data_IF_642820812029
#
_entry.id   IF_642820812029
#
_cell.length_a   1.000
_cell.length_b   1.000
_cell.length_c   1.000
_cell.angle_alpha   90.00
_cell.angle_beta   90.00
_cell.angle_gamma   90.00
#
_symmetry.space_group_name_H-M   'P 1'
#
loop_
_entity.id
_entity.type
_entity.pdbx_description
1 polymer ?
#
# COMPACT_ATOMS: atom_id res chain seq x y z
N UNK A 1 -3.13 -8.61 -5.74
CA UNK A 1 -1.53 -8.85 -6.07
C UNK A 1 -1.34 -8.74 -7.80
N UNK A 2 -1.93 -7.67 -8.57
CA UNK A 2 -1.65 -8.05 -9.71
C UNK A 2 -1.02 -6.44 -10.14
N UNK A 3 -0.77 -6.15 -11.17
CA UNK A 3 0.11 -4.33 -11.17
C UNK A 3 -0.58 -4.01 -12.64
N UNK A 4 -1.20 -4.77 -13.27
CA UNK A 4 -2.49 -4.02 -14.72
C UNK A 4 -3.72 -4.14 -13.97
N UNK A 5 -4.46 -3.24 -14.76
CA UNK A 5 -6.15 -2.76 -14.18
C UNK A 5 -5.59 -1.40 -13.64
N UNK A 6 -6.60 -1.09 -13.34
CA UNK A 6 -6.90 0.30 -12.31
C UNK A 6 -8.28 -0.12 -10.89
N UNK A 7 -7.52 0.58 -9.71
CA UNK A 7 -7.56 0.92 -8.55
C UNK A 7 -8.53 1.85 -8.39
N UNK A 8 -9.91 1.94 -7.80
CA UNK A 8 -10.69 3.27 -7.12
C UNK A 8 -10.08 3.67 -5.50
N UNK A 9 -10.09 4.55 -5.46
CA UNK A 9 -10.18 5.27 -3.78
C UNK A 9 -10.70 4.44 -2.78
N UNK A 10 -11.76 4.26 -2.81
CA UNK A 10 -12.10 2.69 -2.04
C UNK A 10 -11.76 1.95 -1.81
N UNK A 11 -11.58 1.19 -3.02
CA UNK A 11 -10.36 -0.17 -3.06
C UNK A 11 -9.22 0.01 -2.52
N UNK A 12 -8.17 1.12 -2.82
CA UNK A 12 -6.89 1.14 -2.12
C UNK A 12 -7.43 1.94 -1.01
N UNK A 13 -8.16 1.95 -0.28
CA UNK A 13 -8.02 2.75 0.76
C UNK A 13 -8.99 2.02 2.20
N UNK A 14 -9.46 1.32 1.52
CA UNK A 14 -10.00 0.20 2.54
C UNK A 14 -8.99 -1.07 2.77
N UNK A 15 -8.62 -1.69 1.48
CA UNK A 15 -7.14 -2.34 1.80
C UNK A 15 -6.08 -1.89 2.58
N UNK A 16 -5.62 -0.23 3.03
CA UNK A 16 -4.99 0.26 3.26
C UNK A 16 -5.09 0.02 5.08
N UNK A 17 -6.63 0.05 5.09
CA UNK A 17 -6.94 0.60 6.50
C UNK A 17 -7.41 -0.97 7.02
N UNK A 18 -7.61 -1.92 6.49
CA UNK A 18 -7.84 -3.40 6.83
C UNK A 18 -6.43 -3.87 7.35
N UNK A 19 -5.06 -3.55 6.30
CA UNK A 19 -4.03 -3.84 6.68
C UNK A 19 -3.46 -2.96 7.85
N UNK A 20 -3.51 -1.98 7.90
CA UNK A 20 -3.50 -1.15 9.33
C UNK A 20 -3.93 -1.78 10.45
N UNK A 21 -4.88 -2.11 10.58
CA UNK A 21 -5.76 -2.52 11.31
C UNK A 21 -5.23 -3.63 12.04
N UNK A 22 -5.42 -4.73 11.25
CA UNK A 22 -4.65 -6.44 11.18
C UNK A 22 -3.13 -6.06 12.02
N UNK A 23 -2.30 -5.31 11.19
CA UNK A 23 -0.93 -5.49 11.39
C UNK A 23 -1.09 -4.80 13.21
N UNK A 24 -1.88 -3.79 13.32
CA UNK A 24 -1.94 -3.18 14.83
C UNK A 24 -2.73 -4.29 15.98
N UNK A 25 -3.72 -5.11 15.33
CA UNK A 25 -4.14 -5.87 16.51
C UNK A 25 -2.91 -6.81 17.09
N UNK A 26 -2.61 -7.18 15.54
CA UNK A 26 -1.06 -8.69 15.74
C UNK A 26 0.26 -8.28 16.05
N UNK A 27 0.70 -6.63 16.48
CA UNK A 27 1.82 -6.28 16.74
C UNK A 27 0.96 -5.95 18.34
N UNK A 28 0.01 -5.74 18.58
CA UNK A 28 -0.18 -5.47 20.18
C UNK A 28 -0.38 -7.00 21.26
N UNK A 29 -0.59 -8.22 20.27
CA UNK A 29 -0.55 -9.70 20.83
C UNK A 29 0.57 -9.90 20.99
N UNK A 30 1.82 -9.71 20.12
CA UNK A 30 3.17 -9.91 20.48
C UNK A 30 3.41 -9.32 21.21
N UNK A 31 3.43 -7.94 21.35
CA UNK A 31 4.19 -7.33 22.27
C UNK A 31 3.64 -7.72 24.02
N UNK A 32 2.34 -8.15 24.08
CA UNK A 32 1.31 -8.33 24.95
C UNK A 32 2.10 -9.79 25.71
N UNK A 33 2.40 -10.80 25.07
CA UNK A 33 2.88 -12.23 24.88
C UNK A 33 4.47 -11.70 25.61
N UNK A 34 5.17 -10.52 24.94
CA UNK A 34 6.59 -10.64 25.77
C UNK A 34 7.67 -11.32 24.96
N UNK A 35 8.89 -10.55 24.80
CA UNK A 35 10.09 -11.43 24.25
C UNK A 35 10.33 -12.43 24.20
N UNK A 36 10.32 -13.20 25.57
CA UNK A 36 10.86 -14.22 25.77
C UNK A 36 9.97 -15.46 25.28
N UNK A 37 9.00 -15.15 24.77
CA UNK A 37 8.12 -16.54 24.58
C UNK A 37 8.14 -16.54 23.38
N UNK A 38 8.01 -17.93 23.48
CA UNK A 38 8.21 -19.00 22.14
C UNK A 38 7.07 -18.81 20.95
N UNK A 39 5.63 -18.81 21.59
CA UNK A 39 5.01 -18.25 20.72
C UNK A 39 4.79 -16.71 20.35
N UNK A 40 4.67 -15.54 21.06
CA UNK A 40 5.44 -14.36 20.49
C UNK A 40 6.02 -14.78 19.33
N UNK A 41 7.35 -15.56 19.46
CA UNK A 41 8.63 -16.00 18.10
C UNK A 41 7.78 -15.94 16.92
N UNK A 42 6.79 -17.33 17.18
CA UNK A 42 6.08 -17.84 16.22
C UNK A 42 4.92 -16.76 15.69
N UNK A 43 4.37 -16.11 16.58
CA UNK A 43 3.41 -14.97 16.07
C UNK A 43 4.42 -13.94 15.15
N UNK A 44 5.19 -13.45 15.76
CA UNK A 44 6.20 -12.40 14.93
C UNK A 44 6.63 -12.97 13.69
N UNK A 45 7.24 -14.32 13.15
CA UNK A 45 7.88 -14.75 11.95
C UNK A 45 6.27 -14.56 11.24
N UNK A 46 5.21 -15.09 11.78
CA UNK A 46 3.80 -15.08 10.94
C UNK A 46 3.80 -13.31 10.44
N UNK A 47 3.85 -12.69 11.57
CA UNK A 47 3.50 -11.36 11.21
C UNK A 47 4.62 -10.35 9.90
N UNK A 48 5.98 -11.22 10.28
CA UNK A 48 6.96 -10.53 9.47
C UNK A 48 6.78 -10.96 7.94
N UNK A 49 6.29 -12.24 7.69
CA UNK A 49 5.73 -12.69 6.24
C UNK A 49 4.59 -11.90 5.96
N UNK A 50 3.30 -11.41 6.87
CA UNK A 50 2.17 -10.72 6.30
C UNK A 50 2.55 -9.49 5.88
N UNK A 51 3.78 -8.73 6.86
CA UNK A 51 4.34 -7.46 6.31
C UNK A 51 4.91 -6.92 5.22
N UNK A 52 5.62 -8.79 4.41
CA UNK A 52 6.05 -8.39 3.64
C UNK A 52 4.77 -8.59 2.34
N UNK A 53 4.11 -9.74 2.58
CA UNK A 53 3.19 -9.54 1.42
C UNK A 53 2.15 -8.79 1.02
N UNK A 54 1.94 -7.93 2.73
CA UNK A 54 1.15 -6.66 2.36
C UNK A 54 1.63 -5.39 1.95
N UNK A 55 3.01 -5.14 1.70
CA UNK A 55 3.90 -4.23 0.92
C UNK A 55 3.70 -4.54 -0.32
N UNK A 56 4.20 -5.57 -0.30
CA UNK A 56 4.10 -6.26 -2.16
C UNK A 56 2.18 -5.85 -2.42
N UNK A 57 1.17 -5.71 -1.45
CA UNK A 57 0.30 -5.64 -2.50
C UNK A 57 -0.06 -3.95 -2.04
N UNK A 58 0.41 -3.62 -1.51
CA UNK A 58 -0.08 -2.19 -1.22
C UNK A 58 1.19 -1.57 -2.46
N UNK A 59 2.03 -1.95 -2.85
CA UNK A 59 2.44 -1.32 -4.13
C UNK A 59 1.95 -1.75 -5.41
N UNK A 60 1.46 -3.08 -5.31
CA UNK A 60 0.45 -3.23 -6.75
C UNK A 60 -0.86 -2.38 -6.37
N UNK A 61 -1.25 -2.41 -5.45
CA UNK A 61 -2.51 -1.09 -5.12
C UNK A 61 -2.51 0.23 -5.72
N UNK A 62 -1.12 0.62 -4.99
CA UNK A 62 -0.60 1.93 -5.62
C UNK A 62 -0.57 2.04 -7.38
N UNK A 63 0.00 1.14 -7.93
CA UNK A 63 0.53 1.16 -9.15
C UNK A 63 -1.41 0.81 -10.35
N UNK A 64 -1.91 0.20 -9.33
CA UNK A 64 -3.29 0.07 -10.28
C UNK A 64 -4.42 1.76 -9.87
N UNK A 65 -3.68 2.20 -8.81
CA UNK A 65 -4.53 3.45 -8.31
C UNK A 65 -3.86 4.34 -8.81
N UNK A 66 -2.79 4.61 -9.70
CA UNK A 66 -2.02 5.63 -10.50
C UNK A 66 -2.61 5.26 -12.02
N UNK A 67 -2.56 3.58 -12.53
CA UNK A 67 -3.91 3.63 -13.44
C UNK A 67 -5.23 4.06 -13.47
N UNK A 68 -5.69 4.39 -12.49
CA UNK A 68 -7.25 4.72 -12.61
C UNK A 68 -7.09 6.54 -12.71
N UNK A 69 -5.90 7.22 -12.34
CA UNK A 69 -5.82 8.35 -12.89
C UNK A 69 -5.32 8.87 -14.20
N UNK A 70 -5.09 7.53 -15.04
CA UNK A 70 -4.89 7.56 -15.81
C UNK A 70 -2.96 7.86 -15.88
N UNK A 71 -2.32 7.50 -14.80
CA UNK A 71 -0.92 7.37 -14.70
C UNK A 71 -0.06 6.38 -14.97
N UNK A 72 1.35 6.44 -15.16
CA UNK A 72 2.04 5.21 -15.21
C UNK A 72 1.94 4.57 -14.10
N UNK A 73 1.97 3.29 -13.63
CA UNK A 73 2.08 2.77 -12.49
C UNK A 73 3.87 2.61 -12.27
N UNK A 74 4.95 3.07 -13.35
CA UNK A 74 6.22 3.48 -12.38
C UNK A 74 6.25 4.20 -11.85
N UNK A 75 5.65 5.27 -11.48
CA UNK A 75 5.72 6.70 -10.79
C UNK A 75 5.59 5.74 -9.33
N UNK A 76 4.45 4.80 -8.82
CA UNK A 76 5.08 4.20 -7.39
C UNK A 76 6.21 4.14 -7.20
N UNK A 77 7.44 3.27 -7.80
CA UNK A 77 9.03 3.51 -8.43
C UNK A 77 9.46 4.14 -7.71
N UNK A 78 8.92 5.21 -8.34
CA UNK A 78 9.79 6.42 -8.56
C UNK A 78 9.61 7.28 -7.22
N UNK A 79 8.44 7.29 -6.48
CA UNK A 79 7.86 8.27 -5.49
C UNK A 79 8.65 7.55 -4.35
N UNK A 80 8.76 5.83 -4.36
CA UNK A 80 9.56 4.95 -3.42
C UNK A 80 11.02 5.23 -2.80
N UNK A 81 11.57 5.66 -4.06
CA UNK A 81 12.92 5.04 -4.26
C UNK A 81 13.47 7.06 -4.25
N UNK A 82 12.29 8.09 -3.91
CA UNK A 82 12.48 9.75 -4.03
C UNK A 82 12.27 9.58 -2.39
N UNK A 83 11.59 8.28 -1.51
CA UNK A 83 11.18 8.49 -0.25
C UNK A 83 12.77 7.78 0.43
N UNK A 84 13.68 7.53 0.04
CA UNK A 84 14.69 7.48 0.59
C UNK A 84 15.72 8.29 0.92
N UNK A 85 15.72 9.36 -0.30
CA UNK A 85 17.24 10.67 0.22
C UNK A 85 16.09 11.54 1.31
N UNK A 86 17.03 12.06 2.15
CA UNK A 86 16.21 12.33 3.29
C UNK A 86 15.62 14.19 2.88
N UNK A 87 14.95 15.06 2.79
CA UNK A 87 14.32 16.00 2.79
C UNK A 87 13.10 16.00 1.50
N UNK A 88 13.91 15.46 0.56
CA UNK A 88 13.09 15.15 -1.07
C UNK A 88 12.07 13.70 -0.32
N UNK A 89 12.19 13.18 0.85
CA UNK A 89 11.22 11.59 1.26
C UNK A 89 9.75 13.04 1.53
N UNK A 90 10.29 13.65 2.27
CA UNK A 90 8.47 14.48 2.97
C UNK A 90 7.98 14.77 1.73
N UNK A 91 8.59 15.63 0.18
CA UNK A 91 7.82 16.06 -0.66
C UNK A 91 7.27 15.08 -1.66
N UNK A 92 7.94 14.06 -1.42
CA UNK A 92 7.36 12.53 -2.40
C UNK A 92 6.52 11.77 -1.75
N UNK A 93 6.18 11.70 -0.27
CA UNK A 93 5.36 11.34 -0.06
C UNK A 93 3.83 12.21 -0.19
N UNK A 94 4.26 13.52 0.18
CA UNK A 94 2.67 14.15 -0.09
C UNK A 94 2.27 14.32 -1.67
N UNK A 95 3.37 13.68 -2.52
CA UNK A 95 3.00 14.55 -4.03
C UNK A 95 2.00 13.11 -3.99
N UNK A 96 2.95 11.65 -3.73
CA UNK A 96 2.26 10.07 -4.07
C UNK A 96 0.80 10.45 -3.24
N UNK A 97 0.26 10.44 -2.14
CA UNK A 97 -0.93 11.19 -1.40
C UNK A 97 -1.82 11.76 -1.94
N UNK A 98 -1.64 12.75 -2.78
CA UNK A 98 -2.29 13.76 -3.65
C UNK A 98 -2.83 13.01 -4.67
N UNK A 99 -1.55 12.73 -5.65
CA UNK A 99 -1.96 11.33 -6.70
C UNK A 99 -3.15 10.31 -6.46
N UNK A 100 -3.04 9.68 -5.64
CA UNK A 100 -3.66 8.59 -5.04
C UNK A 100 -5.13 9.04 -4.37
N UNK A 101 -5.41 10.44 -4.04
CA UNK A 101 -6.28 10.62 -3.45
C UNK A 101 -7.14 11.39 -4.49
N UNK A 102 -6.83 11.44 -5.29
CA UNK A 102 -7.47 12.21 -6.87
C UNK A 102 -8.96 11.08 -7.59
N UNK A 103 -9.85 11.61 -7.84
CA UNK A 103 -11.02 10.99 -8.81
C UNK A 103 -10.42 10.55 -9.59
N UNK A 104 -10.41 8.86 -10.19
CA UNK A 104 -10.14 8.17 -11.23
C UNK A 104 -10.42 9.06 -12.95
N UNK A 105 -9.61 8.36 -13.81
CA UNK A 105 -10.18 9.23 -14.82
C UNK A 105 -11.86 8.23 -15.33
N UNK A 106 -12.60 9.57 -15.62
CA UNK A 106 -14.26 8.95 -15.77
C UNK A 106 -14.73 8.09 -16.93
N UNK A 107 -14.77 7.15 -17.09
CA UNK A 107 -15.40 5.87 -18.20
C UNK A 107 -13.82 5.12 -18.57
N UNK A 108 -13.40 4.57 -19.92
CA UNK A 108 -12.34 4.07 -19.94
C UNK A 108 -11.22 4.69 -20.07
N UNK A 109 -10.01 4.24 -19.82
CA UNK A 109 -8.99 5.12 -19.87
C UNK A 109 -7.49 4.04 -20.33
N UNK A 110 -6.73 4.38 -20.84
CA UNK A 110 -5.43 3.37 -21.43
C UNK A 110 -5.25 1.97 -20.68
N UNK A 111 -5.77 1.92 -19.24
CA UNK A 111 -5.28 0.90 -18.09
C UNK A 111 -6.39 0.41 -18.21
N UNK A 112 -7.87 0.45 -18.68
CA UNK A 112 -9.19 -0.65 -19.07
C UNK A 112 -10.84 0.13 -18.64
N UNK A 113 -11.10 0.05 -17.89
CA UNK A 113 -12.39 0.60 -17.56
C UNK A 113 -12.68 1.06 -16.29
N UNK A 114 -13.36 1.92 -16.10
CA UNK A 114 -13.85 2.52 -14.66
C UNK A 114 -14.03 1.43 -13.72
N UNK A 115 -13.57 1.71 -13.02
CA UNK A 115 -13.96 0.70 -11.65
C UNK A 115 -15.33 1.25 -10.93
N UNK A 116 -15.61 0.45 -10.35
CA UNK A 116 -17.20 1.45 -9.34
C UNK A 116 -16.66 1.88 -8.20
#
# INVERSE_FOLDING_TARGET
LTISGRASRSEFWWFQLSFFVIGLIVGLIVAALGADSTLALIIGIIFALYVIVGSIASFTAGIRRLHDTNRSGWLVLVFWLLGMIPFVNFISWIVYIVFICQAGTPGDNRFGPQPE
#
